data_IF_061319994271
#
_entry.id   IF_061319994271
#
_cell.length_a   1.000
_cell.length_b   1.000
_cell.length_c   1.000
_cell.angle_alpha   90.00
_cell.angle_beta   90.00
_cell.angle_gamma   90.00
#
_symmetry.space_group_name_H-M   'P 1'
#
loop_
_entity.id
_entity.type
_entity.pdbx_description
1 polymer ?
#
# COMPACT_ATOMS: atom_id res chain seq x y z
N UNK A 1 17.97 28.41 1.73
CA UNK A 1 17.57 27.22 1.35
C UNK A 1 18.61 25.78 2.01
N UNK A 2 18.84 26.46 2.72
CA UNK A 2 19.81 24.87 3.33
C UNK A 2 19.06 24.04 4.73
N UNK A 3 18.54 24.24 5.41
CA UNK A 3 17.96 23.25 6.32
C UNK A 3 16.77 22.24 5.60
N UNK A 4 16.22 22.58 4.75
CA UNK A 4 15.83 21.43 4.00
C UNK A 4 16.21 20.49 3.70
N UNK A 5 17.14 20.77 3.03
CA UNK A 5 18.16 19.70 2.52
C UNK A 5 18.45 18.95 3.57
N UNK A 6 19.49 19.21 4.67
CA UNK A 6 19.80 18.78 5.96
C UNK A 6 18.90 17.59 6.34
N UNK A 7 17.42 18.34 6.50
CA UNK A 7 16.77 17.45 7.39
C UNK A 7 16.28 16.11 6.30
N UNK A 8 15.95 16.53 5.04
CA UNK A 8 16.01 15.43 4.11
C UNK A 8 17.43 14.14 4.22
N UNK A 9 18.53 14.81 4.11
CA UNK A 9 19.72 13.92 3.77
C UNK A 9 19.37 12.92 4.79
N UNK A 10 18.99 13.63 6.54
CA UNK A 10 18.88 12.66 7.79
C UNK A 10 17.40 11.72 7.52
N UNK A 11 16.70 12.13 6.78
CA UNK A 11 15.02 10.96 6.59
C UNK A 11 15.91 10.32 5.84
N UNK A 12 16.87 10.48 4.33
CA UNK A 12 17.30 9.57 3.40
C UNK A 12 17.87 8.55 3.66
N UNK A 13 19.25 9.21 4.45
CA UNK A 13 20.18 8.18 4.75
C UNK A 13 20.07 7.10 6.25
N UNK A 14 19.17 7.34 6.92
CA UNK A 14 19.00 6.38 7.71
C UNK A 14 18.40 5.14 7.59
N UNK A 15 18.45 4.16 8.38
CA UNK A 15 17.58 3.64 8.52
C UNK A 15 16.47 3.07 9.56
N UNK A 16 15.08 3.18 8.96
CA UNK A 16 13.90 3.27 9.98
C UNK A 16 13.11 1.67 10.09
N UNK A 17 13.20 1.89 11.50
CA UNK A 17 12.64 0.86 12.41
C UNK A 17 11.37 1.21 13.13
N UNK A 18 10.25 0.96 12.04
CA UNK A 18 9.24 1.03 12.60
C UNK A 18 8.40 -0.30 13.36
N UNK A 19 8.50 0.04 14.57
CA UNK A 19 7.62 -1.03 15.64
C UNK A 19 5.87 -0.97 15.48
N UNK A 20 5.53 -1.73 15.32
CA UNK A 20 4.18 -2.58 15.03
C UNK A 20 3.73 -3.36 15.93
N UNK A 21 4.59 -3.58 17.10
CA UNK A 21 4.06 -4.30 18.31
C UNK A 21 2.87 -4.68 18.66
N UNK A 22 2.33 -3.38 19.17
CA UNK A 22 0.74 -3.08 19.77
C UNK A 22 -0.17 -3.94 18.72
N UNK A 23 -0.14 -3.48 17.28
CA UNK A 23 -0.72 -4.07 16.06
C UNK A 23 -0.74 -5.70 15.88
N UNK A 24 0.44 -6.37 16.01
CA UNK A 24 0.77 -7.55 15.87
C UNK A 24 0.45 -8.51 16.97
N UNK A 25 0.19 -7.61 18.27
CA UNK A 25 -0.46 -8.37 19.88
C UNK A 25 -2.14 -8.49 19.15
N UNK A 26 -2.70 -6.97 19.01
CA UNK A 26 -4.59 -7.16 18.14
C UNK A 26 -4.94 -8.26 17.60
N UNK A 27 -4.29 -8.07 16.28
CA UNK A 27 -4.15 -9.57 15.19
C UNK A 27 -4.34 -10.98 16.33
N UNK A 28 -3.27 -11.02 16.71
CA UNK A 28 -3.14 -12.07 17.42
C UNK A 28 -4.40 -12.36 18.34
N UNK A 29 -4.68 -11.57 19.02
CA UNK A 29 -5.92 -11.43 20.27
C UNK A 29 -7.59 -11.40 19.34
N UNK A 30 -7.67 -11.48 18.63
CA UNK A 30 -8.61 -11.46 17.71
C UNK A 30 -9.29 -12.58 17.60
N UNK A 31 -10.83 -13.30 17.54
CA UNK A 31 -11.17 -14.12 17.89
C UNK A 31 -11.69 -14.38 15.97
N UNK A 32 -12.35 -16.08 15.82
CA UNK A 32 -11.94 -16.32 14.03
C UNK A 32 -13.08 -15.32 13.21
N UNK A 33 -14.36 -15.03 14.24
CA UNK A 33 -15.74 -14.17 13.58
C UNK A 33 -15.13 -12.84 13.17
N UNK A 34 -14.32 -12.36 14.51
CA UNK A 34 -13.56 -10.58 14.45
C UNK A 34 -12.42 -10.76 13.10
N UNK A 35 -11.42 -11.55 13.10
CA UNK A 35 -10.58 -11.99 12.02
C UNK A 35 -11.18 -12.18 10.29
N UNK A 36 -12.20 -12.93 10.50
CA UNK A 36 -13.18 -13.24 9.46
C UNK A 36 -14.04 -11.47 8.39
N UNK A 37 -14.44 -10.95 9.82
CA UNK A 37 -15.31 -9.71 9.58
C UNK A 37 -14.56 -8.92 9.17
N UNK A 38 -13.00 -8.66 9.88
CA UNK A 38 -11.95 -7.45 9.73
C UNK A 38 -10.35 -7.71 9.14
N UNK A 39 -10.67 -8.78 7.88
CA UNK A 39 -9.26 -8.60 7.45
C UNK A 39 -8.23 -7.93 7.44
N UNK A 40 -8.04 -7.66 8.91
CA UNK A 40 -6.82 -6.97 8.94
C UNK A 40 -5.01 -7.46 8.91
N UNK A 41 -5.08 -8.68 8.90
CA UNK A 41 -3.79 -9.33 8.66
C UNK A 41 -2.98 -9.56 7.49
N UNK A 42 -2.22 -8.43 7.43
CA UNK A 42 -1.38 -8.03 5.95
C UNK A 42 -0.43 -9.30 5.98
N UNK A 43 -0.14 -10.13 6.57
CA UNK A 43 1.12 -10.26 6.67
C UNK A 43 1.08 -11.56 6.23
N UNK A 44 0.13 -12.53 5.59
CA UNK A 44 0.32 -13.36 4.33
C UNK A 44 -0.44 -13.17 3.26
N UNK A 45 -0.86 -11.52 2.65
CA UNK A 45 -1.19 -11.31 1.63
C UNK A 45 -0.37 -10.49 0.26
N UNK A 46 -0.63 -11.08 -0.79
CA UNK A 46 -0.22 -10.40 -1.70
C UNK A 46 -0.07 -9.37 -1.97
N UNK A 47 0.80 -8.58 -1.95
CA UNK A 47 1.08 -7.01 -1.90
C UNK A 47 0.95 -6.68 -3.54
N UNK A 48 1.13 -7.61 -4.62
CA UNK A 48 0.73 -6.89 -5.71
C UNK A 48 -0.36 -7.11 -5.87
N UNK A 49 -1.00 -8.45 -5.89
CA UNK A 49 -2.19 -8.60 -6.52
C UNK A 49 -3.17 -7.59 -5.28
N UNK A 50 -2.65 -7.03 -4.04
CA UNK A 50 -3.64 -6.32 -3.58
C UNK A 50 -3.73 -4.56 -4.23
N UNK A 51 -2.27 -4.09 -4.52
CA UNK A 51 -2.48 -3.09 -5.42
C UNK A 51 -2.89 -3.22 -6.51
N UNK A 52 -2.76 -4.26 -7.39
CA UNK A 52 -3.28 -3.87 -8.80
C UNK A 52 -4.61 -4.16 -9.14
N UNK A 53 -5.18 -4.68 -7.80
CA UNK A 53 -7.00 -4.41 -7.58
C UNK A 53 -7.33 -3.44 -7.22
N UNK A 54 -6.63 -2.61 -5.97
CA UNK A 54 -6.77 -1.21 -5.96
C UNK A 54 -6.51 -0.48 -7.21
N UNK A 55 -5.85 -0.35 -7.79
CA UNK A 55 -5.53 0.37 -8.55
C UNK A 55 -7.04 0.21 -9.95
N UNK A 56 -7.00 -0.91 -10.15
CA UNK A 56 -8.28 -1.24 -11.08
C UNK A 56 -9.49 -0.51 -10.67
N UNK A 57 -9.58 -0.57 -9.42
CA UNK A 57 -10.71 -0.44 -8.96
C UNK A 57 -10.72 1.64 -8.78
N UNK A 58 -10.15 1.83 -8.46
CA UNK A 58 -9.53 3.07 -8.68
C UNK A 58 -9.87 3.93 -9.89
N UNK A 59 -9.32 2.95 -11.16
CA UNK A 59 -9.32 3.75 -11.81
C UNK A 59 -11.06 3.49 -12.60
N UNK A 60 -11.84 2.41 -12.27
CA UNK A 60 -13.09 2.21 -12.54
C UNK A 60 -14.43 2.96 -12.21
N UNK A 61 -13.87 2.92 -10.68
CA UNK A 61 -14.99 3.52 -9.62
C UNK A 61 -15.05 4.89 -9.73
N UNK A 62 -13.25 5.60 -9.08
CA UNK A 62 -13.33 6.69 -8.82
C UNK A 62 -12.80 7.63 -10.01
N UNK A 63 -12.13 7.35 -10.88
CA UNK A 63 -11.84 8.34 -12.20
C UNK A 63 -12.57 7.73 -12.67
N UNK A 64 -13.51 7.03 -13.19
CA UNK A 64 -14.06 6.55 -14.43
C UNK A 64 -13.82 6.15 -15.60
N UNK A 65 -12.42 5.74 -15.57
CA UNK A 65 -11.88 5.53 -16.46
C UNK A 65 -12.01 3.94 -17.52
N UNK A 66 -12.20 4.39 -18.52
CA UNK A 66 -12.68 3.23 -19.69
C UNK A 66 -11.39 2.31 -19.65
N UNK A 67 -11.89 1.11 -19.65
CA UNK A 67 -10.66 -0.28 -19.75
C UNK A 67 -9.48 -0.26 -20.82
N UNK A 68 -10.20 0.43 -21.74
CA UNK A 68 -9.85 -0.01 -23.32
C UNK A 68 -8.50 0.98 -23.11
N UNK A 69 -8.30 2.39 -22.48
CA UNK A 69 -7.14 2.93 -22.19
C UNK A 69 -5.79 2.31 -21.27
N UNK A 70 -6.19 1.49 -20.92
CA UNK A 70 -5.79 0.25 -20.33
C UNK A 70 -3.93 0.18 -20.70
N UNK A 71 -4.10 -0.37 -22.26
CA UNK A 71 -2.83 -0.53 -23.01
C UNK A 71 -2.34 0.75 -22.84
N UNK A 72 -2.96 1.88 -23.02
CA UNK A 72 -2.30 2.68 -23.61
C UNK A 72 -1.25 3.15 -22.60
N UNK A 73 -1.59 3.25 -21.19
CA UNK A 73 -1.37 3.51 -19.92
C UNK A 73 0.05 2.95 -20.03
N UNK A 74 -0.27 1.73 -20.27
CA UNK A 74 0.86 0.32 -20.10
C UNK A 74 2.29 0.98 -21.41
N UNK A 75 1.36 1.30 -22.31
CA UNK A 75 2.05 1.58 -23.17
C UNK A 75 3.61 2.66 -23.36
N UNK A 76 2.50 3.95 -22.57
CA UNK A 76 3.35 4.97 -22.00
C UNK A 76 4.35 4.80 -20.91
N UNK A 77 4.30 4.02 -20.05
CA UNK A 77 5.31 3.87 -19.09
C UNK A 77 5.75 2.57 -19.12
N UNK A 78 6.17 1.78 -19.63
CA UNK A 78 7.03 0.87 -20.35
C UNK A 78 8.82 1.79 -20.61
N UNK A 79 9.69 1.34 -19.71
CA UNK A 79 10.55 2.04 -19.77
C UNK A 79 11.08 1.03 -20.87
#
# INVERSE_FOLDING_TARGET
MHKGLDVFKFFANNEWHFKSDNFKELIESLNNEDKKEFPIDVRNMDCFVHIERSIKFARRHILKENEKTIPFAIMKYKL
#
